data_IF_493678190816
#
_entry.id   IF_493678190816
#
_cell.length_a   1.000
_cell.length_b   1.000
_cell.length_c   1.000
_cell.angle_alpha   90.00
_cell.angle_beta   90.00
_cell.angle_gamma   90.00
#
_symmetry.space_group_name_H-M   'P 1'
#
loop_
_entity.id
_entity.type
_entity.pdbx_description
1 polymer ?
#
# COMPACT_ATOMS: atom_id res chain seq x y z
N UNK A 1 4.26 -9.09 18.03
CA UNK A 1 3.38 -10.19 17.50
C UNK A 1 1.99 -10.10 17.72
N UNK A 2 1.92 -10.05 19.00
CA UNK A 2 0.23 -9.87 19.68
C UNK A 2 0.09 -8.42 19.36
N UNK A 3 0.45 -7.16 18.77
CA UNK A 3 -0.47 -6.13 18.44
C UNK A 3 -0.37 -6.36 16.53
N UNK A 4 -0.04 -7.41 16.09
CA UNK A 4 -0.48 -8.19 14.79
C UNK A 4 -1.87 -8.84 14.65
N UNK A 5 -1.33 -9.85 15.75
CA UNK A 5 -2.79 -10.61 15.76
C UNK A 5 -4.27 -10.13 16.74
N UNK A 6 -4.15 -8.81 17.41
CA UNK A 6 -5.23 -8.15 17.43
C UNK A 6 -5.35 -7.04 15.93
N UNK A 7 -4.61 -7.00 15.64
CA UNK A 7 -5.09 -6.23 13.93
C UNK A 7 -5.75 -6.93 13.26
N UNK A 8 -5.33 -8.02 12.85
CA UNK A 8 -6.09 -9.16 11.91
C UNK A 8 -7.00 -9.82 12.45
N UNK A 9 -7.49 -10.03 13.90
CA UNK A 9 -9.06 -10.93 15.11
C UNK A 9 -8.52 -12.32 14.97
N UNK A 10 -9.07 -12.65 16.00
CA UNK A 10 -8.84 -14.22 16.23
C UNK A 10 -9.23 -15.15 14.93
N UNK A 11 -10.12 -14.70 14.50
CA UNK A 11 -9.72 -15.89 13.00
C UNK A 11 -8.85 -15.98 12.81
N UNK A 12 -8.30 -14.82 12.62
CA UNK A 12 -6.92 -14.78 11.49
C UNK A 12 -5.34 -14.90 12.47
N UNK A 13 -5.52 -14.51 13.42
CA UNK A 13 -4.49 -14.32 14.37
C UNK A 13 -3.82 -16.23 14.70
N UNK A 14 -4.78 -17.26 15.00
CA UNK A 14 -4.42 -18.76 15.33
C UNK A 14 -3.22 -19.09 14.25
N UNK A 15 -3.75 -18.21 13.28
CA UNK A 15 -2.45 -19.28 11.81
C UNK A 15 -1.21 -17.92 11.99
N UNK A 16 -0.53 -17.05 12.76
CA UNK A 16 0.01 -15.90 12.71
C UNK A 16 0.79 -16.39 13.91
N UNK A 17 2.21 -17.08 13.31
CA UNK A 17 3.10 -16.73 14.56
C UNK A 17 4.82 -16.39 14.16
N UNK A 18 5.60 -16.01 14.98
CA UNK A 18 6.87 -15.91 14.20
C UNK A 18 7.30 -17.32 14.23
N UNK A 19 8.07 -17.55 13.24
CA UNK A 19 8.94 -18.35 12.70
C UNK A 19 10.09 -19.27 13.65
N UNK A 20 10.81 -18.24 14.32
CA UNK A 20 11.60 -18.20 15.49
C UNK A 20 11.11 -17.50 16.42
N UNK A 21 11.37 -18.46 17.47
CA UNK A 21 10.29 -17.76 18.66
C UNK A 21 11.69 -17.38 19.35
N UNK A 22 12.93 -17.47 19.31
CA UNK A 22 13.68 -17.41 20.22
C UNK A 22 14.29 -15.26 19.83
N UNK A 23 13.37 -15.62 18.53
CA UNK A 23 13.95 -13.67 18.32
C UNK A 23 12.12 -12.79 18.46
N UNK A 24 11.55 -12.82 19.67
CA UNK A 24 10.44 -12.18 20.26
C UNK A 24 10.61 -11.16 20.83
N UNK A 25 11.75 -11.00 21.09
CA UNK A 25 12.26 -9.96 22.32
C UNK A 25 13.10 -9.05 21.56
N UNK A 26 13.67 -9.28 19.94
CA UNK A 26 14.75 -8.40 19.44
C UNK A 26 13.88 -7.06 19.23
N UNK A 27 14.03 -5.91 19.61
CA UNK A 27 13.81 -4.47 19.49
C UNK A 27 14.12 -4.47 18.22
N UNK A 28 13.47 -3.81 17.25
CA UNK A 28 13.51 -3.04 16.09
C UNK A 28 13.77 -2.24 16.30
N UNK A 29 14.94 -1.76 16.39
CA UNK A 29 15.21 -0.10 16.30
C UNK A 29 14.92 0.96 15.39
N UNK A 30 15.03 2.04 15.27
CA UNK A 30 14.05 2.66 14.37
C UNK A 30 15.10 2.68 13.24
N UNK A 31 16.42 3.01 13.31
CA UNK A 31 17.23 3.12 12.44
C UNK A 31 18.24 1.75 11.56
N UNK A 32 17.80 0.85 11.96
CA UNK A 32 17.99 -0.39 11.37
C UNK A 32 17.20 -1.21 9.88
N UNK A 33 17.41 -1.07 8.79
CA UNK A 33 16.64 -0.63 7.49
C UNK A 33 16.78 -1.97 6.91
N UNK A 34 17.61 -3.32 7.30
CA UNK A 34 18.13 -4.14 6.90
C UNK A 34 17.54 -5.20 7.53
N UNK A 35 16.73 -5.50 8.72
CA UNK A 35 15.95 -6.63 9.47
C UNK A 35 14.65 -7.32 8.94
N UNK A 36 15.59 -8.20 8.93
CA UNK A 36 14.32 -9.56 8.35
C UNK A 36 13.82 -9.99 9.91
N UNK A 37 12.61 -10.20 9.38
CA UNK A 37 11.49 -11.24 10.55
C UNK A 37 10.78 -12.33 9.87
N UNK A 38 10.92 -13.74 10.11
CA UNK A 38 10.30 -14.82 9.22
C UNK A 38 8.60 -14.99 10.20
N UNK A 39 8.00 -14.26 9.75
CA UNK A 39 6.36 -15.07 9.76
C UNK A 39 5.88 -16.31 9.19
N UNK A 40 5.07 -17.30 10.11
CA UNK A 40 4.51 -18.29 9.56
C UNK A 40 3.29 -18.25 9.25
N UNK A 41 2.57 -18.19 8.15
CA UNK A 41 1.21 -18.10 8.26
C UNK A 41 1.00 -19.69 7.42
N UNK A 42 -0.47 -20.13 8.03
CA UNK A 42 -0.70 -21.68 7.31
C UNK A 42 0.47 -22.67 7.07
N UNK A 43 1.46 -22.52 8.22
CA UNK A 43 2.66 -23.74 7.46
C UNK A 43 3.44 -23.41 6.66
N UNK A 44 3.34 -22.16 6.03
CA UNK A 44 4.64 -21.27 5.38
C UNK A 44 5.12 -20.39 5.59
N UNK A 45 6.50 -20.24 5.27
CA UNK A 45 7.01 -19.23 6.24
C UNK A 45 7.77 -18.10 5.19
N UNK A 46 7.26 -16.86 5.66
CA UNK A 46 7.06 -15.23 4.54
C UNK A 46 7.97 -15.15 5.54
N UNK A 47 9.48 -14.33 4.97
CA UNK A 47 10.51 -13.60 5.30
C UNK A 47 9.83 -11.88 4.72
N UNK A 48 9.80 -11.17 5.89
CA UNK A 48 9.60 -9.72 5.98
C UNK A 48 10.72 -9.19 6.18
N UNK A 49 10.69 -7.85 5.34
CA UNK A 49 11.73 -7.14 5.27
C UNK A 49 12.03 -6.18 5.99
N UNK A 50 11.96 -5.10 7.20
CA UNK A 50 12.33 -3.76 7.29
C UNK A 50 12.76 -3.07 6.87
N UNK A 51 12.86 -2.15 6.10
CA UNK A 51 13.35 -1.06 5.56
C UNK A 51 13.71 -1.33 3.81
N UNK A 52 13.81 -2.53 3.61
CA UNK A 52 13.64 -2.79 1.89
C UNK A 52 12.71 -1.69 0.84
N UNK A 53 12.74 -0.48 0.95
CA UNK A 53 11.63 0.21 -0.07
C UNK A 53 12.57 0.04 -1.04
N UNK A 54 11.07 -0.76 -1.47
CA UNK A 54 11.65 -1.14 -2.88
C UNK A 54 11.40 0.22 -3.75
N UNK A 55 12.11 0.87 -4.66
CA UNK A 55 12.15 1.51 -5.75
C UNK A 55 10.41 1.59 -6.16
N UNK A 56 9.63 0.87 -5.71
CA UNK A 56 8.67 1.20 -6.11
C UNK A 56 7.54 0.57 -4.85
N UNK A 57 6.08 1.17 -4.64
CA UNK A 57 5.16 0.54 -3.95
C UNK A 57 3.68 -0.12 -5.12
N UNK A 58 3.38 -0.97 -5.14
CA UNK A 58 2.15 -0.91 -6.51
C UNK A 58 0.58 -0.24 -5.93
N UNK A 59 0.12 0.33 -6.89
CA UNK A 59 -1.26 0.35 -6.84
C UNK A 59 -2.39 -1.26 -6.21
N UNK A 60 -3.16 -1.05 -5.25
CA UNK A 60 -3.89 -1.75 -5.43
C UNK A 60 -5.33 -1.10 -4.90
N UNK A 61 -5.99 -1.67 -5.76
CA UNK A 61 -7.49 -1.03 -6.08
C UNK A 61 -8.79 -2.26 -5.82
N UNK A 62 -9.67 -1.88 -5.68
CA UNK A 62 -11.06 -2.84 -6.35
C UNK A 62 -12.14 -2.05 -7.29
N UNK A 63 -12.77 -2.97 -7.89
CA UNK A 63 -14.50 -2.62 -8.43
C UNK A 63 -14.98 -2.29 -7.57
N UNK A 64 -15.94 -1.43 -7.72
CA UNK A 64 -17.07 -1.06 -6.31
C UNK A 64 -17.82 -2.59 -6.78
N UNK A 65 -18.41 -2.82 -7.84
CA UNK A 65 -19.33 -4.33 -7.85
C UNK A 65 -18.21 -5.49 -7.52
N UNK A 66 -17.17 -5.90 -7.70
CA UNK A 66 -16.53 -6.75 -6.98
C UNK A 66 -15.63 -6.77 -5.99
N UNK A 67 -16.16 -6.74 -4.40
CA UNK A 67 -16.22 -6.55 -3.36
C UNK A 67 -14.88 -8.13 -2.50
N UNK A 68 -15.01 -8.96 -3.34
CA UNK A 68 -14.00 -9.92 -3.17
C UNK A 68 -12.50 -10.34 -4.18
N UNK A 69 -12.33 -9.27 -4.84
CA UNK A 69 -11.40 -8.96 -5.70
C UNK A 69 -10.58 -8.10 -5.57
N UNK A 70 -9.65 -8.06 -5.53
CA UNK A 70 -8.34 -6.90 -4.87
C UNK A 70 -7.53 -7.14 -6.28
N UNK A 71 -6.99 -6.13 -7.11
CA UNK A 71 -6.12 -5.84 -7.90
C UNK A 71 -4.88 -5.16 -7.53
N UNK A 72 -3.93 -5.66 -8.25
CA UNK A 72 -2.23 -5.02 -7.72
C UNK A 72 -1.80 -5.03 -9.28
N UNK A 73 -1.34 -3.93 -9.27
CA UNK A 73 -0.28 -3.15 -10.15
C UNK A 73 1.19 -2.53 -9.58
N UNK A 74 1.97 -3.29 -10.53
CA UNK A 74 3.47 -2.58 -10.72
C UNK A 74 3.56 -1.90 -11.40
N UNK A 75 2.97 -1.51 -12.62
CA UNK A 75 2.61 -0.50 -13.67
C UNK A 75 2.71 1.19 -13.12
N UNK A 76 3.88 1.80 -13.40
CA UNK A 76 3.36 3.52 -13.67
C UNK A 76 2.31 4.12 -14.14
N UNK A 77 1.52 3.59 -14.95
CA UNK A 77 -0.27 4.12 -15.55
C UNK A 77 -0.85 3.09 -15.32
N UNK A 78 -1.94 3.38 -14.66
CA UNK A 78 -3.37 2.78 -14.19
C UNK A 78 -4.11 2.69 -15.02
N UNK A 79 -4.41 2.46 -16.31
CA UNK A 79 -5.71 2.14 -17.38
C UNK A 79 -6.36 0.85 -16.89
N UNK A 80 -7.12 1.20 -16.37
CA UNK A 80 -8.60 -0.10 -15.95
C UNK A 80 -9.62 0.52 -17.77
N UNK A 81 -9.86 -0.37 -18.36
CA UNK A 81 -10.22 -0.59 -19.28
C UNK A 81 -11.45 -1.03 -18.62
N UNK A 82 -12.65 -0.24 -17.89
CA UNK A 82 -13.90 -0.77 -17.46
C UNK A 82 -14.75 0.51 -16.92
N UNK A 83 -15.99 0.86 -17.35
CA UNK A 83 -16.64 2.00 -16.80
C UNK A 83 -16.65 1.16 -15.05
N UNK A 84 -16.48 0.75 -14.62
CA UNK A 84 -16.67 0.21 -13.46
C UNK A 84 -16.25 1.53 -12.44
N UNK A 85 -16.92 1.55 -11.20
CA UNK A 85 -15.88 2.55 -10.28
C UNK A 85 -14.91 1.97 -9.87
N UNK A 86 -13.74 2.48 -9.52
CA UNK A 86 -12.69 2.40 -8.77
C UNK A 86 -12.63 2.80 -7.33
N UNK A 87 -12.31 1.86 -6.49
CA UNK A 87 -11.91 2.55 -5.08
C UNK A 87 -10.31 2.08 -4.82
N UNK A 88 -9.46 3.16 -4.59
CA UNK A 88 -7.95 2.35 -4.81
C UNK A 88 -7.57 2.98 -2.79
N UNK A 89 -7.32 1.39 -2.35
CA UNK A 89 -7.06 1.27 -1.45
C UNK A 89 -5.46 1.54 -0.81
N UNK A 90 -4.38 1.29 -1.96
CA UNK A 90 -3.62 2.03 -1.86
C UNK A 90 -2.90 2.64 -3.10
N UNK A 91 -2.52 4.02 -2.79
CA UNK A 91 -1.80 4.73 -4.24
C UNK A 91 -0.08 4.24 -4.25
N UNK A 92 0.12 3.36 -5.48
CA UNK A 92 1.16 3.56 -6.17
C UNK A 92 1.88 4.26 -5.89
N UNK A 93 3.42 4.50 -6.11
CA UNK A 93 4.70 5.20 -6.55
C UNK A 93 5.95 4.70 -6.44
N UNK A 94 6.59 5.08 -7.30
CA UNK A 94 7.91 4.90 -7.66
C UNK A 94 8.87 6.48 -7.54
N UNK A 95 10.06 5.45 -7.45
CA UNK A 95 11.14 6.40 -7.72
C UNK A 95 11.76 6.50 -8.97
N UNK A 96 11.84 7.94 -9.43
CA UNK A 96 12.15 8.35 -10.60
C UNK A 96 13.13 8.28 -10.72
N UNK A 97 13.78 8.37 -12.44
CA UNK A 97 15.19 7.96 -13.10
C UNK A 97 16.20 9.11 -12.14
N UNK A 98 15.89 10.30 -11.37
CA UNK A 98 16.95 11.32 -11.34
C UNK A 98 17.24 10.24 -9.51
N UNK A 99 16.85 9.39 -9.36
CA UNK A 99 17.30 8.95 -7.89
C UNK A 99 16.88 9.35 -6.36
N UNK A 100 16.09 10.63 -6.50
CA UNK A 100 15.99 11.52 -5.31
C UNK A 100 14.24 11.59 -5.49
N UNK A 101 13.53 11.94 -6.55
CA UNK A 101 12.38 12.07 -6.82
C UNK A 101 11.21 10.52 -6.79
N UNK A 102 10.05 10.64 -5.61
CA UNK A 102 9.14 9.30 -5.92
C UNK A 102 8.18 10.63 -6.58
N UNK A 103 7.69 9.62 -7.29
CA UNK A 103 6.31 9.98 -8.19
C UNK A 103 5.23 8.67 -7.67
N UNK A 104 4.10 9.40 -7.83
CA UNK A 104 2.52 8.59 -7.61
C UNK A 104 2.46 8.20 -9.11
N UNK A 105 2.02 7.01 -9.79
CA UNK A 105 0.81 6.76 -10.29
C UNK A 105 -0.15 7.38 -10.48
N UNK A 106 -0.57 7.23 -11.88
CA UNK A 106 -1.92 8.37 -12.07
C UNK A 106 -2.62 7.32 -12.26
N UNK A 107 -3.84 7.70 -11.13
CA UNK A 107 -4.97 6.59 -11.03
C UNK A 107 -5.97 6.44 -12.04
N UNK A 108 -7.12 5.54 -12.68
CA UNK A 108 -8.12 5.64 -13.20
C UNK A 108 -9.05 6.68 -13.33
N UNK A 109 -9.25 7.35 -14.38
CA UNK A 109 -9.94 8.30 -15.02
C UNK A 109 -11.74 8.02 -13.94
N UNK A 110 -11.88 6.63 -13.51
CA UNK A 110 -13.47 6.48 -13.02
C UNK A 110 -13.10 6.02 -11.17
N UNK A 111 -11.93 6.61 -10.82
CA UNK A 111 -11.75 6.68 -9.30
C UNK A 111 -12.85 7.32 -9.11
N UNK A 112 -13.36 6.92 -7.67
CA UNK A 112 -14.46 7.70 -6.89
C UNK A 112 -13.84 7.71 -5.63
N UNK A 113 -12.85 6.74 -5.34
CA UNK A 113 -12.75 6.91 -3.39
C UNK A 113 -11.28 6.11 -3.51
N UNK A 114 -10.35 7.34 -2.73
CA UNK A 114 -8.71 6.39 -2.54
C UNK A 114 -8.72 6.25 -1.16
N UNK A 115 -7.43 5.43 -0.58
CA UNK A 115 -7.34 5.78 0.73
C UNK A 115 -7.19 6.56 1.95
N UNK A 116 -7.41 6.13 2.60
CA UNK A 116 -7.83 7.81 4.18
C UNK A 116 -6.51 8.71 4.44
N UNK A 117 -5.48 7.95 4.08
CA UNK A 117 -3.76 8.19 4.14
C UNK A 117 -3.22 8.42 2.99
N UNK A 118 -2.58 9.47 2.52
CA UNK A 118 -1.69 9.55 1.58
C UNK A 118 -0.50 8.74 1.36
N UNK A 119 -0.21 8.33 0.35
CA UNK A 119 1.47 7.77 0.22
C UNK A 119 2.49 8.32 1.45
N UNK A 120 3.44 7.57 1.83
CA UNK A 120 4.21 7.68 2.77
C UNK A 120 5.25 8.76 2.53
N UNK A 121 5.82 8.34 1.01
CA UNK A 121 7.01 8.69 0.39
C UNK A 121 6.86 9.06 -0.94
N UNK A 122 6.06 10.49 -1.31
CA UNK A 122 5.90 10.75 -2.74
C UNK A 122 6.47 12.45 -2.23
N UNK A 123 7.53 12.58 -3.71
CA UNK A 123 7.51 14.44 -3.17
C UNK A 123 6.14 15.31 -3.42
N UNK A 124 5.55 14.69 -4.93
CA UNK A 124 4.26 15.49 -5.04
C UNK A 124 3.33 14.12 -5.54
N UNK A 125 1.99 14.96 -5.35
CA UNK A 125 0.55 14.43 -6.00
C UNK A 125 0.48 14.92 -7.49
N UNK A 126 1.39 15.68 -8.51
CA UNK A 126 0.93 16.42 -8.92
C UNK A 126 0.79 14.76 -10.55
N UNK A 127 -0.22 15.52 -11.21
CA UNK A 127 -1.16 14.59 -12.42
C UNK A 127 -1.37 13.01 -11.28
N UNK A 128 -1.14 12.51 -10.43
CA UNK A 128 -1.99 11.79 -10.08
C UNK A 128 -3.75 11.50 -9.89
N UNK A 129 -4.00 12.37 -10.09
CA UNK A 129 -6.09 12.82 -10.65
C UNK A 129 -5.91 13.41 -11.88
N UNK A 130 -4.91 13.99 -12.74
CA UNK A 130 -5.17 14.52 -13.94
C UNK A 130 -6.24 14.14 -14.56
N UNK A 131 -6.77 13.32 -14.93
CA UNK A 131 -7.93 12.62 -15.54
C UNK A 131 -8.86 12.24 -14.99
N UNK A 132 -9.38 12.66 -13.83
CA UNK A 132 -10.43 12.09 -12.71
C UNK A 132 -11.76 12.98 -13.98
N UNK A 133 -13.03 11.58 -14.24
CA UNK A 133 -13.85 11.52 -14.32
C UNK A 133 -15.05 12.26 -13.42
N UNK A 134 -14.92 11.99 -12.44
CA UNK A 134 -15.49 12.02 -11.10
C UNK A 134 -15.42 13.35 -10.70
N UNK A 135 -16.19 14.07 -10.30
CA UNK A 135 -16.40 15.52 -9.37
C UNK A 135 -15.86 15.85 -8.29
N UNK A 136 -15.78 14.44 -7.72
CA UNK A 136 -15.39 14.46 -6.38
C UNK A 136 -14.62 13.35 -6.08
N UNK A 137 -13.87 12.50 -5.33
CA UNK A 137 -13.08 11.70 -5.08
C UNK A 137 -13.28 11.20 -3.57
N UNK A 138 -13.79 10.23 -3.05
CA UNK A 138 -13.66 10.39 -1.48
C UNK A 138 -12.33 9.91 -0.68
N UNK A 139 -12.21 10.71 0.38
CA UNK A 139 -11.32 10.47 1.07
C UNK A 139 -9.84 11.50 1.05
N UNK A 140 -9.93 12.17 -0.56
CA UNK A 140 -9.29 12.95 -0.94
C UNK A 140 -9.02 14.72 -0.07
N UNK A 141 -10.12 15.04 0.29
CA UNK A 141 -9.98 16.16 0.90
C UNK A 141 -9.70 15.92 2.13
N UNK A 142 -9.42 14.63 2.78
CA UNK A 142 -8.72 14.74 4.59
C UNK A 142 -7.48 14.58 4.14
N UNK A 143 -6.91 14.43 2.62
CA UNK A 143 -5.31 14.85 2.71
C UNK A 143 -4.87 15.82 2.78
N UNK A 144 -3.74 16.21 3.83
CA UNK A 144 -2.62 17.63 4.14
C UNK A 144 -1.87 17.57 2.79
N UNK A 145 -2.49 18.01 1.69
CA UNK A 145 -1.64 18.11 0.52
C UNK A 145 -0.67 19.56 0.32
N UNK A 146 -0.48 19.97 1.60
CA UNK A 146 0.30 21.46 1.84
C UNK A 146 1.80 20.99 2.13
N UNK A 147 1.95 19.16 2.36
CA UNK A 147 2.95 18.48 2.41
C UNK A 147 3.59 17.75 0.99
N UNK A 148 2.93 18.13 -0.20
CA UNK A 148 3.14 17.63 -0.98
C UNK A 148 2.98 18.91 -2.09
#
# INVERSE_FOLDING_TARGET
MEQLKAYVGEKIAKYVSLSHNEKSNNSIAKDNSNKQFEIKLTGENILLHFGDIKDSVPTIYRKQKETDKVYVLYDNNLIVDSDDKILVTQLGYYKHSDGQTFRTVTVPKNTIEVSENPPLKINSLHEAFKDLSSKEVANLNSWDLKKY
#
